data_IF_865601775614
#
_entry.id   IF_865601775614
#
_cell.length_a   1.000
_cell.length_b   1.000
_cell.length_c   1.000
_cell.angle_alpha   90.00
_cell.angle_beta   90.00
_cell.angle_gamma   90.00
#
_symmetry.space_group_name_H-M   'P 1'
#
loop_
_entity.id
_entity.type
_entity.pdbx_description
1 polymer ?
#
# COMPACT_ATOMS: atom_id res chain seq x y z
N UNK A 1 -5.82 -25.87 -5.01
CA UNK A 1 -6.58 -25.62 -4.01
C UNK A 1 -5.19 -24.90 -3.28
N UNK A 2 -4.58 -26.29 -2.68
CA UNK A 2 -3.11 -26.04 -1.55
C UNK A 2 -2.23 -25.39 -2.20
N UNK A 3 -1.95 -25.16 -3.08
CA UNK A 3 -1.09 -23.96 -4.17
C UNK A 3 -1.68 -22.71 -3.64
N UNK A 4 -2.81 -22.61 -4.03
CA UNK A 4 -3.09 -21.07 -3.99
C UNK A 4 -3.36 -20.63 -2.60
N UNK A 5 -3.44 -21.47 -1.77
CA UNK A 5 -3.82 -21.62 -0.29
C UNK A 5 -2.45 -21.10 0.52
N UNK A 6 -1.52 -21.66 -0.33
CA UNK A 6 0.02 -21.22 0.38
C UNK A 6 0.53 -20.40 -0.21
N UNK A 7 0.30 -19.67 -1.33
CA UNK A 7 0.48 -18.18 -1.94
C UNK A 7 -0.22 -17.52 -1.31
N UNK A 8 -1.83 -17.72 -1.17
CA UNK A 8 -2.13 -16.69 -0.85
C UNK A 8 -1.52 -16.48 1.07
N UNK A 9 -1.19 -17.33 1.50
CA UNK A 9 -0.45 -17.03 3.28
C UNK A 9 0.80 -16.32 2.94
N UNK A 10 1.87 -16.81 2.21
CA UNK A 10 2.96 -15.97 2.10
C UNK A 10 2.64 -14.67 1.50
N UNK A 11 1.37 -14.83 0.54
CA UNK A 11 1.63 -13.16 -0.09
C UNK A 11 0.68 -12.16 1.24
N UNK A 12 0.38 -12.62 2.33
CA UNK A 12 -0.76 -12.09 3.49
C UNK A 12 0.77 -11.95 4.40
N UNK A 13 1.29 -12.87 4.47
CA UNK A 13 2.64 -12.90 5.75
C UNK A 13 3.46 -11.42 5.70
N UNK A 14 4.09 -11.62 3.80
CA UNK A 14 4.73 -10.62 3.18
C UNK A 14 4.38 -9.12 3.46
N UNK A 15 2.99 -8.63 3.38
CA UNK A 15 2.01 -7.29 2.95
C UNK A 15 2.73 -6.67 4.07
N UNK A 16 2.95 -6.99 5.43
CA UNK A 16 3.14 -5.99 6.66
C UNK A 16 4.67 -5.57 6.72
N UNK A 17 5.33 -6.44 6.45
CA UNK A 17 6.99 -6.18 6.81
C UNK A 17 7.06 -5.39 5.32
N UNK A 18 6.51 -5.66 3.65
CA UNK A 18 6.71 -4.91 2.50
C UNK A 18 6.54 -3.30 3.02
N UNK A 19 5.01 -3.24 3.20
CA UNK A 19 4.25 -1.81 3.38
C UNK A 19 5.47 -1.28 4.56
N UNK A 20 5.71 -2.00 5.23
CA UNK A 20 6.38 -1.18 6.76
C UNK A 20 8.16 -0.72 6.31
N UNK A 21 9.02 -1.42 5.38
CA UNK A 21 9.85 -0.96 5.27
C UNK A 21 9.80 0.35 4.23
N UNK A 22 8.71 0.11 3.30
CA UNK A 22 8.35 1.47 1.73
C UNK A 22 8.11 2.62 2.60
N UNK A 23 7.41 2.53 3.72
CA UNK A 23 6.51 3.33 4.40
C UNK A 23 8.15 4.30 4.92
N UNK A 24 9.04 3.63 5.77
CA UNK A 24 10.19 3.63 6.38
C UNK A 24 11.17 4.40 5.34
N UNK A 25 11.22 4.28 4.11
CA UNK A 25 11.92 4.57 3.16
C UNK A 25 11.82 6.08 2.56
N UNK A 26 10.16 5.77 1.90
CA UNK A 26 10.04 7.18 1.41
C UNK A 26 8.94 8.18 2.41
N UNK A 27 8.80 8.05 3.23
CA UNK A 27 8.08 8.83 4.03
C UNK A 27 8.95 9.92 5.09
N UNK A 28 8.92 11.57 5.31
CA UNK A 28 9.77 11.96 6.29
C UNK A 28 9.52 11.64 7.54
N UNK A 29 10.38 11.32 8.25
CA UNK A 29 10.29 11.24 9.68
C UNK A 29 9.68 11.80 10.83
N UNK A 30 8.90 12.82 10.14
CA UNK A 30 8.19 13.43 11.02
C UNK A 30 7.13 13.00 11.05
N UNK A 31 6.18 12.80 9.91
CA UNK A 31 5.27 12.35 9.96
C UNK A 31 4.90 10.68 9.28
N UNK A 32 5.84 9.87 9.49
CA UNK A 32 5.90 8.61 9.27
C UNK A 32 4.73 7.97 10.43
N UNK A 33 4.87 8.22 11.96
CA UNK A 33 4.47 7.58 12.26
C UNK A 33 2.62 7.93 12.35
N UNK A 34 2.14 8.96 11.67
CA UNK A 34 1.32 9.24 11.45
C UNK A 34 0.83 8.41 10.18
N UNK A 35 1.72 8.49 9.45
CA UNK A 35 0.91 7.25 7.91
C UNK A 35 1.12 6.05 8.53
N UNK A 36 2.07 5.43 9.10
CA UNK A 36 2.04 4.26 9.97
C UNK A 36 0.44 3.86 10.57
N UNK A 37 0.19 5.08 11.12
CA UNK A 37 -1.16 4.74 12.11
C UNK A 37 -2.49 4.84 11.34
N UNK A 38 -2.64 5.80 10.29
CA UNK A 38 -3.20 5.63 9.07
C UNK A 38 -3.44 4.51 8.16
N UNK A 39 -2.20 4.20 7.90
CA UNK A 39 -2.38 2.37 7.66
C UNK A 39 -3.20 1.50 8.25
N UNK A 40 -2.51 1.69 9.54
CA UNK A 40 -2.95 0.63 10.50
C UNK A 40 -4.81 0.67 10.33
N UNK A 41 -5.11 2.05 10.92
CA UNK A 41 -6.89 2.37 10.90
C UNK A 41 -7.37 1.86 9.53
N UNK A 42 -7.15 2.28 8.22
CA UNK A 42 -7.68 1.82 6.68
C UNK A 42 -7.34 0.11 6.59
N UNK A 43 -6.53 -0.45 7.53
CA UNK A 43 -6.28 -2.05 7.29
C UNK A 43 -7.80 -2.00 8.47
N UNK A 44 -7.74 -1.66 9.59
CA UNK A 44 -8.81 -1.76 10.56
C UNK A 44 -10.89 -1.86 10.09
N UNK A 45 -10.64 -0.84 9.17
CA UNK A 45 -12.04 -0.57 8.35
C UNK A 45 -11.95 -1.11 7.93
N UNK A 46 -10.92 -1.84 6.47
CA UNK A 46 -11.48 -2.98 5.83
C UNK A 46 -11.84 -4.21 6.11
N UNK A 47 -11.15 -4.38 7.80
CA UNK A 47 -11.75 -6.02 8.40
C UNK A 47 -12.94 -5.61 9.04
N UNK A 48 -13.32 -4.99 9.50
CA UNK A 48 -14.78 -4.56 9.70
C UNK A 48 -15.68 -4.33 8.92
N UNK A 49 -15.66 -3.38 7.86
CA UNK A 49 -16.54 -3.36 6.41
C UNK A 49 -16.58 -4.92 5.91
N UNK A 50 -15.43 -5.61 5.44
CA UNK A 50 -15.25 -6.58 4.33
C UNK A 50 -15.29 -7.86 4.91
N UNK A 51 -14.86 -8.11 6.01
CA UNK A 51 -14.68 -9.67 6.88
C UNK A 51 -16.06 -9.85 7.06
N UNK A 52 -16.89 -9.68 7.68
CA UNK A 52 -18.33 -10.09 8.00
C UNK A 52 -18.90 -10.01 7.04
N UNK A 53 -18.40 -9.00 5.73
CA UNK A 53 -19.82 -8.79 4.90
C UNK A 53 -19.59 -9.89 3.86
N UNK A 54 -17.96 -10.43 3.63
CA UNK A 54 -17.80 -11.37 2.33
C UNK A 54 -17.82 -12.78 3.22
N UNK A 55 -17.77 -12.54 4.66
CA UNK A 55 -17.69 -14.29 5.31
C UNK A 55 -19.52 -14.87 5.16
N UNK A 56 -20.42 -13.88 5.49
CA UNK A 56 -21.67 -14.27 5.01
C UNK A 56 -22.00 -14.24 3.59
N UNK A 57 -21.49 -13.43 2.93
CA UNK A 57 -21.61 -14.58 1.49
C UNK A 57 -20.98 -16.26 1.34
N UNK A 58 -19.91 -16.22 2.00
CA UNK A 58 -19.54 -17.44 1.92
C UNK A 58 -20.40 -18.37 2.56
N UNK A 59 -21.22 -17.84 3.79
CA UNK A 59 -21.65 -19.09 4.64
C UNK A 59 -22.96 -19.48 3.95
N UNK A 60 -23.92 -18.35 3.38
CA UNK A 60 -25.42 -18.33 3.11
C UNK A 60 -25.24 -18.64 1.44
N UNK A 61 -24.11 -18.08 0.81
CA UNK A 61 -24.23 -18.42 -0.59
C UNK A 61 -23.71 -19.72 -0.78
N UNK A 62 -22.08 -19.12 -1.04
CA UNK A 62 -21.26 -20.43 -1.01
C UNK A 62 -20.06 -19.74 -1.31
N UNK A 63 -18.77 -20.38 -1.22
CA UNK A 63 -17.25 -20.05 -1.32
C UNK A 63 -16.71 -19.28 -2.65
N UNK A 64 -17.22 -20.34 -3.61
CA UNK A 64 -17.35 -19.06 -4.93
C UNK A 64 -17.59 -18.04 -4.97
N UNK A 65 -18.98 -17.91 -4.13
CA UNK A 65 -19.79 -16.52 -4.67
C UNK A 65 -18.40 -15.58 -3.26
N UNK A 66 -18.35 -15.98 -2.29
CA UNK A 66 -17.24 -14.79 -1.22
C UNK A 66 -15.91 -14.74 -1.95
N UNK A 67 -15.33 -15.62 -2.66
CA UNK A 67 -14.07 -15.69 -3.22
C UNK A 67 -14.42 -14.56 -4.62
N UNK A 68 -15.17 -14.65 -5.64
CA UNK A 68 -16.16 -13.43 -6.13
C UNK A 68 -15.95 -12.68 -5.36
N UNK A 69 -17.06 -12.17 -5.10
CA UNK A 69 -17.32 -10.99 -3.63
C UNK A 69 -15.72 -10.10 -3.29
N UNK A 70 -14.83 -10.74 -2.48
CA UNK A 70 -13.42 -10.11 -2.04
C UNK A 70 -12.67 -9.94 -3.51
N UNK A 71 -12.37 -10.46 -5.00
CA UNK A 71 -12.20 -9.92 -6.00
C UNK A 71 -12.66 -8.65 -6.65
N UNK A 72 -13.96 -8.67 -6.18
CA UNK A 72 -14.45 -7.60 -7.18
C UNK A 72 -14.27 -6.44 -5.74
N UNK A 73 -14.11 -6.63 -4.40
CA UNK A 73 -13.53 -5.57 -3.29
C UNK A 73 -12.30 -4.94 -3.85
N UNK A 74 -10.98 -5.90 -4.55
CA UNK A 74 -10.10 -5.22 -4.69
C UNK A 74 -10.07 -4.49 -6.19
N UNK A 75 -11.29 -4.26 -6.84
CA UNK A 75 -11.39 -3.18 -8.16
C UNK A 75 -11.04 -2.01 -8.01
N UNK A 76 -11.68 -1.19 -6.94
CA UNK A 76 -11.29 0.00 -6.44
C UNK A 76 -9.70 0.32 -6.86
N UNK A 77 -8.79 -0.88 -5.74
CA UNK A 77 -7.21 -0.42 -5.02
C UNK A 77 -6.51 -0.73 -6.99
N UNK A 78 -6.96 -1.13 -7.84
CA UNK A 78 -6.44 -1.67 -8.61
C UNK A 78 -6.68 -0.65 -9.95
N UNK A 79 -7.77 0.23 -9.84
CA UNK A 79 -8.01 1.61 -10.40
C UNK A 79 -7.13 2.60 -9.54
N UNK A 80 -6.94 2.65 -8.62
CA UNK A 80 -6.58 3.69 -8.09
C UNK A 80 -4.83 3.44 -8.29
N UNK A 81 -4.22 2.40 -8.48
CA UNK A 81 -2.51 2.47 -8.24
C UNK A 81 -2.38 2.36 -10.14
N UNK A 82 -3.09 1.58 -11.09
CA UNK A 82 -2.98 2.10 -12.54
C UNK A 82 -3.21 3.81 -12.71
N UNK A 83 -4.18 4.34 -12.15
CA UNK A 83 -4.31 5.69 -12.01
C UNK A 83 -2.95 6.20 -11.48
N UNK A 84 -2.73 6.09 -11.06
CA UNK A 84 -1.28 6.36 -9.85
C UNK A 84 0.45 6.12 -10.87
N UNK A 85 0.15 4.92 -11.00
CA UNK A 85 0.79 4.62 -12.17
C UNK A 85 0.91 6.03 -13.28
N UNK A 86 0.00 6.01 -14.17
CA UNK A 86 -0.18 6.58 -15.28
C UNK A 86 0.03 8.73 -14.41
N UNK A 87 0.56 8.73 -13.34
CA UNK A 87 0.45 10.07 -13.04
C UNK A 87 2.22 10.40 -12.75
N UNK A 88 3.06 9.16 -12.71
CA UNK A 88 4.22 8.69 -11.88
C UNK A 88 5.47 9.22 -12.72
N UNK A 89 5.01 9.93 -14.56
CA UNK A 89 6.07 10.80 -15.33
C UNK A 89 6.38 11.97 -15.19
N UNK A 90 6.07 12.75 -13.66
CA UNK A 90 6.60 14.22 -13.49
C UNK A 90 8.13 14.06 -13.95
N UNK A 91 9.24 15.01 -14.45
CA UNK A 91 10.14 15.47 -14.56
C UNK A 91 10.79 15.23 -13.55
N UNK A 92 12.54 14.16 -13.91
CA UNK A 92 13.48 14.51 -12.30
C UNK A 92 14.05 16.31 -12.35
N UNK A 93 13.07 16.90 -11.47
CA UNK A 93 14.05 18.19 -11.04
C UNK A 93 15.10 17.68 -10.63
N UNK A 94 16.03 18.35 -12.01
CA UNK A 94 17.48 18.32 -11.52
C UNK A 94 17.81 19.12 -10.64
N UNK A 95 18.42 19.20 -9.44
CA UNK A 95 18.33 20.25 -8.52
C UNK A 95 19.51 20.56 -9.00
N UNK A 96 19.15 21.87 -9.22
CA UNK A 96 20.46 22.74 -9.57
C UNK A 96 21.12 23.19 -8.63
N UNK A 97 22.64 22.39 -8.87
CA UNK A 97 24.02 22.63 -8.19
C UNK A 97 24.28 23.78 -7.50
N UNK A 98 23.27 23.65 -6.13
CA UNK A 98 23.52 25.11 -5.52
C UNK A 98 24.75 24.57 -4.45
N UNK A 99 25.92 24.30 -5.20
CA UNK A 99 26.97 24.31 -3.86
C UNK A 99 27.01 25.54 -3.01
N UNK A 100 27.02 25.76 -2.01
CA UNK A 100 27.54 27.13 -1.38
C UNK A 100 29.04 27.01 -1.78
N UNK A 101 29.74 28.46 -2.97
CA UNK A 101 30.60 28.87 -2.87
C UNK A 101 31.41 28.59 -1.85
N UNK A 102 32.74 28.10 -2.47
CA UNK A 102 33.83 28.48 -1.69
C UNK A 102 33.65 30.13 -0.57
N UNK A 103 34.13 29.53 0.32
CA UNK A 103 34.54 30.63 1.34
C UNK A 103 35.71 30.51 0.99
N UNK A 104 36.93 30.64 -0.13
CA UNK A 104 38.11 30.72 0.42
C UNK A 104 38.38 32.13 -0.76
N UNK A 105 37.79 33.36 -0.04
CA UNK A 105 38.65 34.35 -0.16
C UNK A 105 38.71 35.37 0.97
N UNK A 106 40.24 34.94 1.44
CA UNK A 106 41.30 36.12 1.89
C UNK A 106 40.25 37.19 2.86
N UNK A 107 40.97 36.76 4.30
CA UNK A 107 42.14 37.95 4.93
C UNK A 107 41.62 37.69 6.35
#
# INVERSE_FOLDING_TARGET
>A
AAIAFVAATVLRGINSPLTSAWINQSVDPRVRATVISMSGQADAIGQVAGGPGIGAIGSTMSLRAALSAATLALVPSLLLYTRALQQGEAPVVELEDDAPEEVTASS
#
